data_IF_018668680461
#
_entry.id   IF_018668680461
#
_cell.length_a   1.000
_cell.length_b   1.000
_cell.length_c   1.000
_cell.angle_alpha   90.00
_cell.angle_beta   90.00
_cell.angle_gamma   90.00
#
_symmetry.space_group_name_H-M   'P 1'
#
loop_
_entity.id
_entity.type
_entity.pdbx_description
1 polymer ?
#
# COMPACT_ATOMS: atom_id res chain seq x y z
N UNK A 1 13.38 -13.43 -14.29
CA UNK A 1 12.04 -13.64 -13.70
C UNK A 1 10.46 -12.36 -14.65
N UNK A 2 9.72 -13.03 -15.07
CA UNK A 2 8.52 -12.31 -15.64
C UNK A 2 8.68 -10.45 -15.18
N UNK A 3 8.67 -9.97 -15.18
CA UNK A 3 8.41 -8.46 -14.38
C UNK A 3 7.02 -8.28 -13.84
N UNK A 4 6.42 -8.08 -12.89
CA UNK A 4 5.07 -8.20 -12.08
C UNK A 4 4.61 -7.21 -13.32
N UNK A 5 4.80 -6.00 -13.74
CA UNK A 5 4.72 -5.33 -14.57
C UNK A 5 3.76 -6.24 -15.76
N UNK A 6 4.86 -6.76 -16.15
CA UNK A 6 4.17 -7.58 -17.71
C UNK A 6 3.63 -8.34 -17.37
N UNK A 7 3.26 -9.59 -15.75
CA UNK A 7 2.44 -9.99 -15.50
C UNK A 7 1.15 -9.73 -15.62
N UNK A 8 0.76 -8.62 -14.89
CA UNK A 8 -0.37 -7.77 -14.71
C UNK A 8 -0.84 -6.84 -15.70
N UNK A 9 0.08 -6.38 -16.74
CA UNK A 9 -0.40 -5.69 -17.67
C UNK A 9 -0.97 -6.79 -18.48
N UNK A 10 -0.26 -7.89 -19.21
CA UNK A 10 -1.07 -8.66 -19.58
C UNK A 10 -2.31 -8.81 -19.01
N UNK A 11 -3.07 -9.48 -17.65
CA UNK A 11 -3.70 -9.80 -17.63
C UNK A 11 -4.95 -9.50 -17.42
N UNK A 12 -4.36 -7.90 -17.10
CA UNK A 12 -5.81 -6.46 -17.65
C UNK A 12 -5.56 -6.41 -19.39
N UNK A 13 -4.52 -6.34 -20.00
CA UNK A 13 -5.08 -6.38 -21.55
C UNK A 13 -5.99 -7.72 -21.69
N UNK A 14 -5.85 -9.17 -21.25
CA UNK A 14 -6.55 -10.09 -21.97
C UNK A 14 -8.05 -10.09 -21.00
N UNK A 15 -8.20 -9.56 -20.26
CA UNK A 15 -9.59 -9.10 -19.59
C UNK A 15 -10.59 -8.08 -20.53
N UNK A 16 -9.32 -7.32 -20.28
CA UNK A 16 -9.98 -6.01 -21.47
C UNK A 16 -10.26 -6.51 -22.68
N UNK A 17 -9.39 -7.09 -23.58
CA UNK A 17 -10.05 -7.69 -24.76
C UNK A 17 -10.76 -8.56 -25.01
N UNK A 18 -11.12 -9.53 -23.85
CA UNK A 18 -12.68 -9.93 -24.10
C UNK A 18 -13.44 -9.72 -23.70
N UNK A 19 -13.64 -8.62 -22.51
CA UNK A 19 -15.02 -7.72 -22.51
C UNK A 19 -15.06 -7.23 -23.75
N UNK A 20 -14.69 -6.67 -24.40
CA UNK A 20 -14.53 -5.92 -25.88
C UNK A 20 -14.76 -7.35 -26.80
N UNK A 21 -14.26 -8.29 -26.96
CA UNK A 21 -15.03 -9.11 -27.65
C UNK A 21 -16.50 -9.66 -27.40
N UNK A 22 -16.63 -10.18 -26.56
CA UNK A 22 -18.41 -10.12 -26.19
C UNK A 22 -19.19 -9.02 -26.13
N UNK A 23 -18.96 -7.75 -25.65
CA UNK A 23 -19.74 -6.46 -26.00
C UNK A 23 -19.66 -6.80 -27.89
N UNK A 24 -18.20 -7.18 -28.49
CA UNK A 24 -18.87 -6.70 -30.00
C UNK A 24 -19.52 -7.34 -30.67
N UNK A 25 -19.67 -8.86 -29.79
CA UNK A 25 -20.19 -10.04 -30.03
C UNK A 25 -21.86 -9.62 -30.13
N UNK A 26 -22.46 -9.32 -28.69
CA UNK A 26 -23.72 -9.12 -28.31
C UNK A 26 -24.54 -7.84 -29.20
N UNK A 27 -23.57 -6.71 -29.30
CA UNK A 27 -23.37 -5.60 -29.98
C UNK A 27 -24.11 -6.02 -31.82
N UNK A 28 -23.39 -7.00 -32.45
CA UNK A 28 -24.05 -7.53 -33.91
C UNK A 28 -25.22 -7.66 -33.94
N UNK A 29 -25.24 -9.02 -32.69
CA UNK A 29 -26.71 -9.84 -32.65
C UNK A 29 -28.12 -8.76 -32.77
N UNK A 30 -27.64 -7.95 -31.28
CA UNK A 30 -28.55 -7.32 -31.09
C UNK A 30 -28.71 -6.21 -32.11
N UNK A 31 -27.87 -5.68 -32.45
CA UNK A 31 -27.72 -4.37 -33.41
C UNK A 31 -28.77 -4.92 -34.71
N UNK A 32 -28.10 -6.02 -35.62
CA UNK A 32 -28.60 -6.50 -36.58
C UNK A 32 -30.18 -6.48 -36.45
N UNK A 33 -30.73 -7.40 -35.70
CA UNK A 33 -32.31 -7.73 -35.67
C UNK A 33 -32.42 -6.46 -35.30
N UNK A 34 -32.32 -5.44 -34.28
CA UNK A 34 -32.98 -4.03 -34.46
C UNK A 34 -33.41 -3.52 -35.37
N UNK A 35 -32.23 -3.06 -36.30
CA UNK A 35 -32.15 -2.33 -37.91
C UNK A 35 -33.27 -3.18 -38.59
N UNK A 36 -33.35 -4.35 -38.63
CA UNK A 36 -34.10 -5.18 -39.56
C UNK A 36 -35.44 -4.90 -38.96
N UNK A 37 -35.98 -5.20 -37.65
CA UNK A 37 -36.95 -5.12 -36.88
C UNK A 37 -37.94 -3.45 -37.13
N UNK A 38 -36.92 -1.94 -37.36
CA UNK A 38 -36.98 -0.71 -37.38
C UNK A 38 -37.83 -0.59 -38.63
N UNK A 39 -37.03 -0.75 -40.14
CA UNK A 39 -36.78 -1.36 -41.38
C UNK A 39 -38.65 -1.92 -41.62
N UNK A 40 -38.69 -2.94 -41.28
CA UNK A 40 -40.36 -4.02 -40.77
C UNK A 40 -41.25 -3.09 -40.39
N UNK A 41 -41.14 -2.37 -39.56
CA UNK A 41 -41.74 -1.89 -38.97
C UNK A 41 -42.44 -0.18 -39.83
N UNK A 42 -41.37 0.13 -40.11
CA UNK A 42 -41.62 1.41 -40.78
C UNK A 42 -42.80 1.17 -42.51
N UNK A 43 -41.91 -0.31 -42.60
CA UNK A 43 -42.95 -0.48 -43.87
C UNK A 43 -44.66 -1.14 -43.71
N UNK A 44 -44.46 -1.27 -42.63
CA UNK A 44 -46.39 -1.64 -42.47
C UNK A 44 -46.56 -0.89 -42.23
N UNK A 45 -46.26 0.69 -41.27
CA UNK A 45 -46.92 1.51 -41.23
C UNK A 45 -46.95 2.37 -42.62
N UNK A 46 -46.01 2.10 -43.47
CA UNK A 46 -46.35 2.79 -44.87
C UNK A 46 -47.75 2.05 -45.55
N UNK A 47 -47.37 0.60 -45.58
CA UNK A 47 -48.47 -0.30 -45.89
C UNK A 47 -50.00 0.12 -45.60
N UNK A 48 -49.43 0.45 -43.78
CA UNK A 48 -51.32 0.42 -43.22
C UNK A 48 -51.49 2.00 -43.85
N UNK A 49 -50.91 3.01 -43.96
CA UNK A 49 -51.15 4.18 -44.70
C UNK A 49 -51.44 4.38 -46.18
N UNK A 50 -50.87 3.99 -46.78
CA UNK A 50 -51.03 4.39 -48.20
C UNK A 50 -52.71 2.91 -48.34
N UNK A 51 -53.00 1.67 -47.63
CA UNK A 51 -54.17 0.84 -47.66
C UNK A 51 -55.51 2.08 -47.07
N UNK A 52 -55.16 2.70 -46.10
CA UNK A 52 -56.51 3.32 -45.90
C UNK A 52 -56.75 4.69 -46.83
N UNK A 53 -55.56 5.26 -47.08
CA UNK A 53 -55.72 6.57 -48.52
C UNK A 53 -56.24 6.03 -49.72
N UNK A 54 -55.68 4.73 -49.97
CA UNK A 54 -56.52 3.71 -50.96
C UNK A 54 -57.75 4.03 -50.83
N UNK A 55 -58.24 3.22 -49.58
CA UNK A 55 -59.91 2.79 -49.58
C UNK A 55 -60.67 4.19 -49.57
N UNK A 56 -59.94 5.47 -48.61
CA UNK A 56 -60.43 6.43 -48.86
C UNK A 56 -60.87 6.98 -50.21
N UNK A 57 -60.01 7.39 -51.28
CA UNK A 57 -59.81 8.13 -52.33
C UNK A 57 -60.76 6.95 -53.32
N UNK A 58 -61.03 5.58 -52.65
CA UNK A 58 -61.85 4.92 -53.77
C UNK A 58 -63.34 4.67 -53.42
N UNK A 59 -63.89 5.92 -52.54
CA UNK A 59 -65.59 6.00 -52.29
C UNK A 59 -65.69 7.04 -53.32
N UNK A 60 -64.57 7.43 -53.75
CA UNK A 60 -64.83 9.01 -54.72
C UNK A 60 -64.83 8.57 -56.20
N UNK A 61 -63.61 8.13 -56.33
CA UNK A 61 -62.69 7.73 -57.67
C UNK A 61 -61.74 6.46 -57.59
N UNK A 62 -61.18 6.24 -58.94
CA UNK A 62 -60.98 4.72 -59.19
C UNK A 62 -59.66 4.43 -58.10
N UNK A 63 -59.17 3.24 -57.86
CA UNK A 63 -57.83 2.76 -58.10
C UNK A 63 -56.74 3.54 -58.58
N UNK A 64 -57.22 3.77 -59.71
CA UNK A 64 -56.22 4.00 -61.10
C UNK A 64 -56.17 5.51 -60.54
N UNK A 65 -56.59 6.20 -59.88
CA UNK A 65 -56.53 7.92 -59.64
C UNK A 65 -55.48 8.56 -60.19
N UNK A 66 -55.48 9.64 -60.34
CA UNK A 66 -53.49 10.40 -60.35
C UNK A 66 -53.47 10.87 -59.14
N UNK A 67 -54.88 11.39 -58.15
CA UNK A 67 -54.73 11.56 -56.66
C UNK A 67 -53.93 10.65 -55.90
N UNK A 68 -54.17 9.54 -56.33
CA UNK A 68 -54.27 8.12 -55.01
C UNK A 68 -52.44 8.05 -55.85
N UNK A 69 -52.23 8.00 -56.83
CA UNK A 69 -50.92 8.04 -57.89
C UNK A 69 -49.65 9.32 -56.90
N UNK A 70 -50.30 10.37 -57.12
CA UNK A 70 -49.63 11.27 -56.38
C UNK A 70 -49.26 11.12 -54.65
N UNK A 71 -50.21 10.77 -54.27
CA UNK A 71 -50.11 10.28 -52.81
C UNK A 71 -49.33 9.22 -52.15
N UNK A 72 -49.42 8.17 -52.92
CA UNK A 72 -48.16 7.01 -52.95
C UNK A 72 -47.21 7.48 -53.46
N UNK A 73 -46.77 8.38 -54.53
CA UNK A 73 -45.22 9.17 -54.70
C UNK A 73 -44.60 10.14 -53.44
N UNK A 74 -46.01 10.63 -52.86
CA UNK A 74 -45.37 11.28 -51.78
C UNK A 74 -44.87 10.71 -50.74
N UNK A 75 -45.43 9.66 -49.93
CA UNK A 75 -45.16 8.59 -49.08
C UNK A 75 -43.96 8.22 -49.43
N UNK A 76 -43.63 7.18 -50.70
CA UNK A 76 -42.67 7.32 -51.46
C UNK A 76 -41.39 7.46 -51.29
N UNK A 77 -41.60 9.04 -51.61
CA UNK A 77 -40.53 9.60 -51.72
C UNK A 77 -40.28 10.07 -50.13
N UNK A 78 -41.12 10.26 -49.23
CA UNK A 78 -40.63 10.32 -47.80
C UNK A 78 -39.51 9.05 -46.99
N UNK A 79 -40.38 7.81 -47.11
CA UNK A 79 -39.84 6.75 -46.78
C UNK A 79 -38.94 5.96 -47.64
N UNK A 80 -38.61 6.41 -48.71
CA UNK A 80 -37.57 5.62 -49.59
C UNK A 80 -38.29 4.22 -49.78
N UNK A 81 -38.95 4.26 -49.80
CA UNK A 81 -39.69 2.92 -49.98
C UNK A 81 -40.80 2.90 -51.38
N UNK A 82 -40.31 1.65 -51.96
CA UNK A 82 -41.09 1.81 -53.30
C UNK A 82 -42.26 1.23 -52.79
N UNK A 83 -43.78 1.86 -53.61
CA UNK A 83 -45.11 1.45 -53.39
C UNK A 83 -45.82 1.56 -54.93
N UNK A 84 -46.60 0.31 -54.61
CA UNK A 84 -47.98 0.07 -55.90
C UNK A 84 -48.79 -0.90 -55.10
N UNK A 85 -50.27 -0.41 -55.97
CA UNK A 85 -51.68 -0.75 -55.55
C UNK A 85 -52.06 -1.73 -56.50
N UNK A 86 -52.20 -3.14 -56.52
CA UNK A 86 -53.19 -3.84 -57.53
C UNK A 86 -54.35 -3.66 -57.56
N UNK A 87 -55.09 -4.30 -58.50
CA UNK A 87 -56.72 -4.91 -58.31
C UNK A 87 -57.02 -6.22 -57.76
N UNK A 88 -58.05 -6.35 -57.89
CA UNK A 88 -58.39 -8.11 -57.06
C UNK A 88 -57.87 -9.10 -57.33
N UNK A 89 -57.47 -9.35 -58.86
CA UNK A 89 -56.78 -10.00 -59.31
C UNK A 89 -54.81 -10.08 -59.58
N UNK A 90 -54.66 -8.74 -59.24
CA UNK A 90 -53.08 -8.71 -58.76
C UNK A 90 -52.68 -8.30 -59.50
N UNK A 91 -53.01 -6.95 -60.62
CA UNK A 91 -52.93 -6.34 -61.95
C UNK A 91 -52.33 -5.14 -61.21
N UNK A 92 -51.03 -4.82 -61.53
CA UNK A 92 -50.58 -3.33 -60.92
C UNK A 92 -51.37 -2.58 -61.74
N UNK A 93 -51.85 -1.46 -60.62
CA UNK A 93 -52.61 -0.36 -61.14
C UNK A 93 -52.32 1.52 -61.39
N UNK A 94 -51.20 1.10 -60.26
CA UNK A 94 -50.76 2.07 -59.73
C UNK A 94 -49.84 2.44 -58.91
N UNK A 95 -48.03 3.38 -59.14
CA UNK A 95 -47.17 2.50 -58.51
C UNK A 95 -46.23 4.05 -58.46
N UNK A 96 -45.60 4.32 -57.32
CA UNK A 96 -44.79 5.32 -57.01
C UNK A 96 -43.66 5.76 -57.87
N UNK A 97 -43.63 4.89 -58.35
CA UNK A 97 -41.98 4.91 -59.52
C UNK A 97 -42.58 6.39 -60.64
N UNK A 98 -41.81 7.15 -60.04
CA UNK A 98 -41.92 8.73 -61.15
C UNK A 98 -41.27 8.60 -62.81
N UNK A 99 -40.54 7.65 -63.48
CA UNK A 99 -40.48 7.18 -64.73
C UNK A 99 -41.77 7.72 -65.53
N UNK A 100 -41.74 8.07 -66.64
CA UNK A 100 -42.37 8.45 -67.63
C UNK A 100 -43.62 7.14 -67.80
N UNK A 101 -43.01 6.05 -68.20
CA UNK A 101 -43.82 4.71 -68.01
C UNK A 101 -42.94 3.75 -67.02
N UNK A 102 -43.59 3.43 -66.49
CA UNK A 102 -43.69 2.65 -65.07
C UNK A 102 -43.95 1.17 -65.61
N UNK A 103 -42.53 0.31 -65.71
CA UNK A 103 -41.95 -0.99 -66.29
C UNK A 103 -42.99 -1.78 -65.69
N UNK A 104 -43.60 -1.79 -64.54
CA UNK A 104 -44.38 -2.56 -63.59
C UNK A 104 -46.02 -2.43 -64.12
N UNK A 105 -46.35 -1.27 -64.76
CA UNK A 105 -47.91 -1.18 -64.49
C UNK A 105 -48.46 -2.07 -65.56
N UNK A 106 -49.19 -2.43 -65.53
CA UNK A 106 -50.37 -3.62 -65.74
C UNK A 106 -49.71 -5.24 -65.76
N UNK A 107 -48.63 -5.28 -65.36
CA UNK A 107 -48.05 -6.40 -64.38
C UNK A 107 -49.26 -7.18 -64.01
N UNK A 108 -48.80 -8.50 -64.14
CA UNK A 108 -50.43 -9.19 -63.35
C UNK A 108 -49.34 -10.06 -62.36
N UNK A 109 -49.45 -9.99 -60.79
CA UNK A 109 -48.58 -10.43 -60.03
C UNK A 109 -49.21 -12.32 -59.98
N UNK A 110 -47.72 -13.19 -59.61
CA UNK A 110 -48.32 -14.71 -59.72
C UNK A 110 -49.63 -14.81 -58.76
N UNK A 111 -50.12 -15.75 -59.09
CA UNK A 111 -51.78 -16.25 -58.35
C UNK A 111 -51.84 -16.27 -56.66
N UNK A 112 -50.13 -17.38 -56.91
CA UNK A 112 -49.67 -17.70 -55.50
C UNK A 112 -49.72 -16.77 -54.52
N UNK A 113 -49.35 -15.31 -54.47
CA UNK A 113 -49.16 -14.45 -54.14
C UNK A 113 -50.32 -13.65 -53.66
N UNK A 114 -50.96 -13.57 -54.48
CA UNK A 114 -52.75 -13.08 -54.21
C UNK A 114 -53.88 -14.17 -53.48
N UNK A 115 -53.09 -15.46 -53.63
CA UNK A 115 -53.93 -16.13 -52.88
C UNK A 115 -53.98 -16.29 -51.24
N UNK A 116 -52.26 -16.02 -50.86
CA UNK A 116 -51.71 -15.84 -50.03
C UNK A 116 -51.39 -14.28 -49.12
N UNK A 117 -52.04 -13.69 -50.13
CA UNK A 117 -52.49 -12.42 -48.99
C UNK A 117 -53.82 -12.39 -48.83
N UNK A 118 -55.06 -13.34 -49.59
CA UNK A 118 -56.17 -13.27 -49.57
C UNK A 118 -56.62 -13.98 -48.14
N UNK A 119 -55.77 -15.70 -47.79
CA UNK A 119 -55.83 -16.38 -46.59
C UNK A 119 -54.98 -15.71 -45.61
N UNK A 120 -54.28 -15.41 -45.53
CA UNK A 120 -53.79 -14.36 -43.96
C UNK A 120 -53.54 -12.70 -43.74
N UNK A 121 -54.30 -12.37 -45.20
CA UNK A 121 -54.49 -10.60 -44.61
C UNK A 121 -53.63 -9.57 -44.77
N UNK A 122 -51.92 -10.61 -44.59
CA UNK A 122 -51.00 -9.53 -45.12
C UNK A 122 -49.82 -11.00 -45.53
N UNK A 123 -48.80 -10.00 -46.35
CA UNK A 123 -47.51 -10.94 -46.51
C UNK A 123 -46.64 -9.97 -46.34
N UNK A 124 -45.19 -10.48 -45.94
CA UNK A 124 -44.05 -10.20 -44.98
C UNK A 124 -43.28 -11.11 -45.04
N UNK A 125 -42.65 -10.71 -46.38
CA UNK A 125 -41.61 -11.59 -46.81
C UNK A 125 -40.39 -11.05 -47.62
N UNK A 126 -39.38 -11.75 -47.54
CA UNK A 126 -38.18 -11.58 -48.33
C UNK A 126 -37.91 -12.22 -49.64
N UNK A 127 -38.29 -11.66 -50.77
CA UNK A 127 -38.17 -12.14 -52.26
C UNK A 127 -38.06 -11.28 -53.19
N UNK A 128 -38.54 -11.68 -54.43
CA UNK A 128 -38.43 -10.89 -56.08
C UNK A 128 -39.70 -10.89 -56.34
N UNK A 129 -41.30 -11.03 -55.61
CA UNK A 129 -42.12 -11.20 -55.88
C UNK A 129 -42.41 -11.82 -57.42
N UNK A 130 -42.38 -12.84 -57.27
CA UNK A 130 -42.38 -13.61 -58.69
C UNK A 130 -41.64 -13.27 -59.76
N UNK A 131 -40.32 -12.96 -59.37
CA UNK A 131 -39.42 -12.37 -60.47
C UNK A 131 -39.69 -10.97 -61.38
N UNK A 132 -40.78 -10.11 -60.41
CA UNK A 132 -41.03 -8.72 -60.38
C UNK A 132 -39.96 -8.18 -60.64
N UNK A 133 -38.96 -7.87 -59.32
CA UNK A 133 -37.66 -7.70 -59.41
C UNK A 133 -36.54 -9.20 -59.74
N UNK A 134 -35.49 -7.98 -60.32
CA UNK A 134 -34.03 -8.87 -60.05
C UNK A 134 -33.03 -9.23 -59.29
N UNK A 135 -33.64 -7.86 -58.38
CA UNK A 135 -32.80 -8.47 -56.59
C UNK A 135 -33.79 -8.79 -55.92
N UNK A 136 -33.56 -9.28 -54.82
CA UNK A 136 -34.30 -9.51 -53.34
C UNK A 136 -34.39 -8.15 -52.89
N UNK A 137 -35.79 -8.39 -52.34
CA UNK A 137 -36.69 -7.31 -51.82
C UNK A 137 -36.80 -7.41 -50.53
N UNK A 138 -37.34 -6.62 -49.20
CA UNK A 138 -38.44 -6.66 -48.55
C UNK A 138 -39.39 -6.34 -48.98
N UNK A 139 -40.81 -7.22 -48.63
CA UNK A 139 -42.14 -6.57 -49.77
C UNK A 139 -43.33 -6.73 -47.84
N UNK A 140 -43.62 -5.92 -47.91
CA UNK A 140 -45.25 -6.09 -46.99
C UNK A 140 -46.18 -5.12 -47.65
N UNK A 141 -46.98 -6.29 -47.88
CA UNK A 141 -48.94 -6.14 -48.88
C UNK A 141 -49.87 -6.47 -47.82
N UNK A 142 -50.35 -5.76 -47.99
CA UNK A 142 -52.17 -5.36 -47.20
C UNK A 142 -53.27 -5.26 -48.01
N UNK A 143 -54.55 -5.50 -47.42
CA UNK A 143 -55.64 -5.72 -48.48
C UNK A 143 -56.09 -4.12 -48.00
N UNK A 144 -56.61 -3.68 -49.55
CA UNK A 144 -57.18 -2.74 -49.54
C UNK A 144 -58.95 -2.52 -49.42
N UNK A 145 -59.50 -2.41 -48.18
CA UNK A 145 -60.70 -2.91 -48.00
C UNK A 145 -61.91 -1.70 -48.90
N UNK A 146 -62.78 -2.15 -49.39
CA UNK A 146 -63.87 -1.36 -50.15
C UNK A 146 -64.48 -0.14 -48.70
N UNK A 147 -64.79 1.09 -48.61
CA UNK A 147 -65.37 1.94 -47.47
C UNK A 147 -67.16 1.82 -47.24
N UNK A 148 -67.35 0.66 -47.80
CA UNK A 148 -69.03 0.17 -47.38
C UNK A 148 -69.54 -1.08 -46.97
N UNK A 149 -68.60 -2.05 -47.70
CA UNK A 149 -69.15 -3.59 -47.47
C UNK A 149 -67.38 -4.25 -46.89
N UNK A 150 -66.77 -3.56 -47.10
CA UNK A 150 -65.35 -4.50 -46.48
C UNK A 150 -64.96 -5.48 -47.05
N UNK A 151 -65.06 -5.44 -48.54
CA UNK A 151 -64.41 -6.52 -49.52
C UNK A 151 -62.90 -5.57 -49.95
N UNK A 152 -62.39 -6.79 -50.06
CA UNK A 152 -60.84 -6.47 -50.76
C UNK A 152 -60.91 -5.60 -51.99
N UNK A 153 -61.13 -4.59 -52.49
CA UNK A 153 -60.82 -4.41 -53.63
C UNK A 153 -59.91 -4.00 -54.32
N UNK A 154 -58.45 -4.28 -53.66
CA UNK A 154 -57.13 -4.73 -54.27
C UNK A 154 -56.11 -4.86 -52.94
N UNK A 155 -54.61 -4.72 -53.63
CA UNK A 155 -53.78 -4.78 -52.68
C UNK A 155 -52.39 -3.83 -52.54
N UNK A 156 -52.34 -3.29 -51.58
CA UNK A 156 -51.11 -2.15 -51.50
C UNK A 156 -49.89 -3.09 -51.06
N UNK A 157 -48.83 -3.10 -51.81
CA UNK A 157 -47.20 -3.90 -51.71
C UNK A 157 -46.33 -2.35 -51.57
N UNK A 158 -45.45 -2.17 -50.60
CA UNK A 158 -44.52 -1.81 -50.21
C UNK A 158 -43.16 -2.32 -50.22
N UNK A 159 -42.27 -2.13 -51.08
CA UNK A 159 -41.08 -2.56 -51.47
C UNK A 159 -39.64 -1.82 -51.01
N UNK A 160 -38.60 -2.33 -50.26
CA UNK A 160 -37.24 -1.91 -50.22
C UNK A 160 -36.06 -2.87 -50.40
N UNK A 161 -35.35 -3.05 -51.71
CA UNK A 161 -34.37 -2.96 -51.84
C UNK A 161 -33.63 -3.59 -50.94
N UNK A 162 -33.14 -4.84 -50.23
CA UNK A 162 -32.46 -5.21 -49.47
C UNK A 162 -31.30 -4.99 -49.04
N UNK A 163 -30.53 -4.26 -49.49
CA UNK A 163 -29.17 -3.70 -49.93
C UNK A 163 -28.87 -2.31 -49.38
N UNK A 164 -30.45 -1.71 -49.38
CA UNK A 164 -30.30 -0.57 -48.74
C UNK A 164 -30.59 -0.70 -47.11
N UNK A 165 -31.27 -1.76 -46.38
CA UNK A 165 -31.05 -2.18 -45.54
C UNK A 165 -29.86 -2.73 -44.75
N UNK A 166 -28.91 -3.88 -45.41
CA UNK A 166 -27.67 -3.91 -45.55
C UNK A 166 -26.68 -2.57 -45.25
N UNK A 167 -26.64 -1.77 -46.61
CA UNK A 167 -26.22 -0.42 -46.45
C UNK A 167 -25.65 0.41 -45.05
N UNK A 168 -27.35 0.71 -44.92
CA UNK A 168 -27.33 1.33 -43.07
C UNK A 168 -26.81 0.35 -41.70
N UNK A 169 -27.02 -0.54 -42.48
CA UNK A 169 -25.82 -1.69 -41.07
C UNK A 169 -24.81 -1.91 -41.02
N UNK A 170 -24.20 -1.65 -42.50
CA UNK A 170 -22.70 -1.78 -42.84
C UNK A 170 -22.18 0.04 -42.23
N UNK A 171 -22.82 1.47 -42.68
CA UNK A 171 -22.44 2.15 -42.01
C UNK A 171 -22.90 2.57 -40.50
N UNK A 172 -23.66 2.09 -39.81
CA UNK A 172 -23.38 1.50 -38.21
C UNK A 172 -22.92 0.96 -37.78
N UNK A 173 -21.97 -0.37 -38.65
CA UNK A 173 -21.00 -1.32 -38.05
C UNK A 173 -19.48 -0.28 -38.39
N UNK A 174 -19.41 0.35 -39.30
CA UNK A 174 -18.37 1.23 -39.52
C UNK A 174 -17.75 2.15 -38.14
N UNK A 175 -19.32 2.82 -37.98
CA UNK A 175 -19.34 3.92 -36.78
C UNK A 175 -18.44 3.40 -35.46
N UNK A 176 -19.51 2.12 -35.39
CA UNK A 176 -19.38 1.46 -34.16
C UNK A 176 -18.22 1.05 -33.78
N UNK A 177 -17.43 0.47 -35.26
CA UNK A 177 -16.30 -0.36 -34.55
C UNK A 177 -15.13 0.78 -34.89
N UNK A 178 -15.11 1.83 -34.61
CA UNK A 178 -14.28 3.02 -35.26
C UNK A 178 -14.08 3.30 -33.54
N UNK A 179 -15.14 3.44 -32.99
CA UNK A 179 -15.61 4.12 -31.88
C UNK A 179 -15.08 2.82 -31.11
N UNK A 180 -15.67 1.81 -30.97
CA UNK A 180 -14.77 0.63 -29.84
C UNK A 180 -13.66 0.81 -29.82
N UNK A 181 -12.84 0.68 -31.29
CA UNK A 181 -11.46 0.57 -31.50
C UNK A 181 -10.72 1.76 -30.64
N UNK A 182 -11.34 2.92 -30.88
CA UNK A 182 -10.94 3.69 -29.79
C UNK A 182 -10.51 4.18 -28.42
N UNK A 183 -12.26 3.84 -27.83
CA UNK A 183 -12.29 3.31 -26.67
C UNK A 183 -11.38 2.09 -26.35
N UNK A 184 -11.29 1.28 -27.08
CA UNK A 184 -10.01 -0.01 -26.85
C UNK A 184 -8.75 0.24 -26.37
N UNK A 185 -8.29 0.84 -27.41
CA UNK A 185 -6.87 1.79 -27.78
C UNK A 185 -6.85 2.82 -26.37
N UNK A 186 -7.84 3.45 -25.65
CA UNK A 186 -7.65 4.52 -24.67
C UNK A 186 -7.64 3.64 -23.43
N UNK A 187 -8.59 2.27 -23.24
CA UNK A 187 -8.11 1.56 -22.39
C UNK A 187 -7.35 0.77 -22.02
N UNK A 188 -6.25 0.46 -23.43
CA UNK A 188 -5.27 -0.41 -23.16
C UNK A 188 -4.04 0.95 -22.67
N UNK A 189 -4.04 2.07 -23.13
CA UNK A 189 -3.09 3.51 -22.69
C UNK A 189 -3.33 3.42 -21.03
N UNK A 190 -4.14 3.38 -20.33
CA UNK A 190 -4.54 3.20 -19.14
C UNK A 190 -3.88 2.21 -18.55
N UNK A 191 -4.33 0.89 -19.17
CA UNK A 191 -3.84 -0.11 -18.53
C UNK A 191 -2.17 -0.08 -18.32
N UNK A 192 -1.87 0.00 -19.63
CA UNK A 192 -0.06 0.12 -19.34
C UNK A 192 0.37 1.55 -18.28
N UNK A 193 0.14 2.51 -17.96
CA UNK A 193 0.42 3.84 -17.55
C UNK A 193 -0.47 3.17 -15.78
N UNK A 194 -1.09 2.65 -15.22
CA UNK A 194 -1.74 2.02 -14.05
C UNK A 194 -0.50 0.79 -13.80
N UNK A 195 -0.90 0.26 -14.76
CA UNK A 195 0.54 -1.19 -14.27
C UNK A 195 2.16 -0.56 -13.88
N UNK A 196 2.25 0.26 -14.78
CA UNK A 196 3.78 0.89 -14.17
C UNK A 196 3.90 1.74 -13.46
N UNK A 197 2.55 2.17 -12.99
CA UNK A 197 2.56 2.92 -11.58
C UNK A 197 2.86 2.46 -10.93
N UNK A 198 1.86 0.99 -10.43
CA UNK A 198 2.13 0.29 -9.57
C UNK A 198 3.28 -0.50 -9.38
N UNK A 199 3.82 -1.27 -10.21
CA UNK A 199 4.84 -1.94 -10.32
C UNK A 199 6.20 -1.31 -9.95
N UNK A 200 6.37 0.01 -10.61
CA UNK A 200 7.79 0.32 -10.33
C UNK A 200 8.27 0.48 -8.44
N UNK A 201 7.15 1.17 -7.98
CA UNK A 201 7.83 1.07 -6.41
C UNK A 201 7.68 -0.44 -5.36
N UNK A 202 7.24 -1.38 -6.07
CA UNK A 202 7.65 -2.89 -5.56
C UNK A 202 8.76 -3.41 -6.50
N UNK A 203 9.65 -2.96 -7.40
CA UNK A 203 10.68 -3.23 -8.01
C UNK A 203 11.58 -2.45 -7.34
N UNK A 204 11.55 -1.35 -7.11
CA UNK A 204 12.23 -0.29 -6.10
C UNK A 204 12.66 -1.25 -4.64
N UNK A 205 11.33 -1.29 -4.02
CA UNK A 205 11.57 -1.95 -2.72
C UNK A 205 12.31 -3.53 -2.75
N UNK A 206 12.09 -4.45 -3.69
CA UNK A 206 12.42 -5.68 -3.94
C UNK A 206 14.20 -4.98 -4.16
N UNK A 207 14.45 -3.79 -4.54
CA UNK A 207 15.71 -3.88 -5.24
C UNK A 207 16.54 -2.83 -3.67
N UNK A 208 16.23 -2.61 -3.03
CA UNK A 208 16.20 -1.76 -1.46
C UNK A 208 16.59 -3.13 -0.74
N UNK A 209 15.86 -4.31 -0.99
CA UNK A 209 15.72 -5.23 0.12
C UNK A 209 17.05 -5.83 0.05
N UNK A 210 17.31 -6.40 -1.40
CA UNK A 210 18.62 -6.89 -1.66
C UNK A 210 20.10 -6.29 -1.47
N UNK A 211 19.88 -4.78 -1.71
CA UNK A 211 20.98 -4.10 -0.69
C UNK A 211 21.14 -4.14 0.52
N UNK A 212 19.74 -4.22 1.41
CA UNK A 212 19.80 -4.22 2.97
C UNK A 212 20.21 -5.83 2.92
N UNK A 213 20.03 -7.02 2.46
CA UNK A 213 21.00 -8.15 3.06
C UNK A 213 22.34 -8.27 2.60
N UNK A 214 22.60 -7.20 1.60
CA UNK A 214 24.53 -7.12 1.38
C UNK A 214 25.02 -5.56 2.55
N UNK A 215 24.04 -5.86 3.40
CA UNK A 215 24.70 -4.49 4.43
C UNK A 215 24.22 -2.63 4.45
N UNK A 216 23.97 -2.70 3.01
CA UNK A 216 23.85 -1.27 2.73
C UNK A 216 22.35 -0.70 3.15
N UNK A 217 21.88 -0.70 4.00
CA UNK A 217 20.94 0.49 4.99
C UNK A 217 20.84 1.54 4.59
N UNK A 218 21.64 2.30 3.88
CA UNK A 218 21.11 3.82 3.41
C UNK A 218 20.25 4.37 2.12
N UNK A 219 19.78 2.81 1.74
CA UNK A 219 18.95 2.92 0.49
C UNK A 219 17.35 3.87 0.87
N UNK A 220 16.96 4.32 0.38
CA UNK A 220 15.23 4.94 0.58
C UNK A 220 14.65 4.39 -0.66
N UNK A 221 13.66 3.70 -0.51
CA UNK A 221 12.45 3.91 -1.59
C UNK A 221 11.89 5.43 -1.86
N UNK A 222 11.88 6.10 -3.10
CA UNK A 222 11.51 7.10 -3.50
C UNK A 222 9.54 7.37 -2.87
N UNK A 223 9.14 8.18 -2.50
CA UNK A 223 7.74 8.46 -2.58
C UNK A 223 7.23 8.89 -3.46
N UNK A 224 6.22 8.64 -4.15
CA UNK A 224 5.63 9.30 -5.24
C UNK A 224 4.65 9.81 -4.85
N UNK A 225 3.63 11.09 -5.56
CA UNK A 225 3.24 12.28 -5.47
C UNK A 225 1.95 11.66 -4.90
N UNK A 226 1.52 10.46 -4.18
CA UNK A 226 0.35 10.26 -3.64
C UNK A 226 0.59 9.35 -2.07
N UNK A 227 0.93 10.50 -1.10
CA UNK A 227 1.74 9.80 0.28
C UNK A 227 -0.22 9.07 0.99
N UNK A 228 -1.35 9.05 0.58
CA UNK A 228 -2.53 8.91 1.26
C UNK A 228 -2.93 7.50 0.92
N UNK A 229 -2.50 6.70 -0.14
CA UNK A 229 -2.90 5.06 -0.39
C UNK A 229 -2.00 4.31 0.05
N UNK A 230 -2.43 3.10 -0.04
CA UNK A 230 -1.86 2.09 0.71
C UNK A 230 -0.11 1.32 0.60
N UNK A 231 -0.52 2.43 -1.12
CA UNK A 231 1.58 2.06 -1.57
C UNK A 231 2.17 2.93 -0.68
N UNK A 232 1.72 4.46 -0.64
CA UNK A 232 2.30 5.33 0.50
C UNK A 232 2.94 4.98 1.80
N UNK A 233 1.92 4.55 2.28
CA UNK A 233 1.54 3.68 4.08
C UNK A 233 2.89 2.78 3.89
N UNK A 234 3.07 2.41 2.90
CA UNK A 234 3.76 1.05 2.62
C UNK A 234 5.16 1.58 2.19
N UNK A 235 4.96 2.61 1.66
CA UNK A 235 6.98 2.68 1.10
C UNK A 235 7.15 3.37 2.74
N UNK A 236 6.65 4.00 3.10
CA UNK A 236 6.48 4.97 4.19
C UNK A 236 7.11 4.25 5.54
N UNK A 237 6.48 3.13 5.88
CA UNK A 237 6.90 2.03 6.84
C UNK A 237 7.79 1.59 6.69
N UNK A 238 8.03 1.09 5.24
CA UNK A 238 9.73 0.53 4.62
C UNK A 238 11.07 1.40 5.11
N UNK A 239 10.61 3.13 4.97
CA UNK A 239 11.74 3.89 4.81
C UNK A 239 11.77 3.95 6.27
N UNK A 240 10.98 3.77 7.06
CA UNK A 240 11.28 3.49 9.00
C UNK A 240 11.71 3.04 9.16
N UNK A 241 11.40 1.78 8.68
CA UNK A 241 12.57 0.47 9.02
C UNK A 241 13.61 0.28 8.32
N UNK A 242 14.02 1.07 7.51
CA UNK A 242 15.56 1.23 6.73
C UNK A 242 16.14 1.84 7.97
N UNK A 243 15.65 3.60 8.61
CA UNK A 243 15.96 4.17 9.18
C UNK A 243 16.41 3.89 10.41
N UNK A 244 15.57 2.65 10.88
CA UNK A 244 15.77 1.64 12.46
C UNK A 244 17.21 1.27 11.85
N UNK A 245 17.10 0.21 11.09
CA UNK A 245 18.17 -0.72 10.60
C UNK A 245 19.62 -0.10 10.56
N UNK A 246 19.89 1.45 10.03
CA UNK A 246 20.66 2.09 9.64
C UNK A 246 21.44 2.32 10.84
N UNK A 247 20.48 3.08 11.86
CA UNK A 247 20.90 3.54 13.19
C UNK A 247 20.99 2.42 14.25
N UNK A 248 20.44 1.46 13.88
CA UNK A 248 20.92 0.19 14.66
C UNK A 248 22.68 -0.16 14.36
N UNK A 249 23.29 -0.36 13.05
CA UNK A 249 24.56 -1.18 12.16
C UNK A 249 25.26 0.32 12.61
N UNK A 250 24.85 1.56 12.67
CA UNK A 250 25.77 2.83 13.31
C UNK A 250 25.89 2.34 14.17
N UNK A 251 25.33 2.64 15.40
CA UNK A 251 25.46 2.27 16.73
C UNK A 251 26.44 0.38 17.37
N UNK A 252 26.25 -0.11 16.41
CA UNK A 252 26.98 -1.16 16.29
C UNK A 252 28.29 -1.02 16.09
N UNK A 253 28.61 -0.71 15.40
CA UNK A 253 30.07 -0.18 14.35
C UNK A 253 30.75 0.63 15.60
N UNK A 254 30.03 1.70 15.97
CA UNK A 254 30.76 2.83 16.92
C UNK A 254 31.11 1.79 17.75
N UNK A 255 30.33 1.05 18.31
CA UNK A 255 30.59 0.12 19.93
C UNK A 255 31.93 -0.91 19.61
N UNK A 256 32.16 -1.65 18.43
CA UNK A 256 32.92 -2.26 17.79
C UNK A 256 34.35 -1.07 17.76
N UNK A 257 33.82 -0.51 17.16
CA UNK A 257 35.08 0.52 17.44
C UNK A 257 35.76 0.98 18.10
N UNK A 258 34.70 1.57 19.76
CA UNK A 258 35.21 2.17 20.64
C UNK A 258 35.63 0.77 21.83
N UNK A 259 35.26 -0.05 21.85
CA UNK A 259 35.83 -1.54 22.49
C UNK A 259 37.04 -1.33 21.63
N UNK A 260 37.38 -1.50 20.12
CA UNK A 260 38.38 -2.45 19.75
C UNK A 260 39.44 -1.07 20.40
N UNK A 261 39.15 0.39 20.40
CA UNK A 261 40.26 1.30 21.04
C UNK A 261 40.39 1.36 22.50
N UNK A 262 39.42 1.32 22.84
CA UNK A 262 39.78 0.86 24.61
C UNK A 262 40.28 -0.25 25.17
N UNK A 263 40.43 -1.16 24.45
CA UNK A 263 41.41 -2.56 24.38
C UNK A 263 42.83 -2.42 23.54
N UNK A 264 42.98 -1.60 23.17
CA UNK A 264 44.09 -1.81 22.42
C UNK A 264 44.90 -0.53 22.97
N UNK A 265 44.70 0.53 24.00
CA UNK A 265 45.34 1.03 24.91
C UNK A 265 45.94 0.46 25.83
N UNK A 266 45.43 -0.54 26.55
CA UNK A 266 45.86 -1.32 27.57
C UNK A 266 46.78 -2.15 27.32
N UNK A 267 46.43 -3.10 25.90
CA UNK A 267 47.58 -3.92 25.65
C UNK A 267 49.02 -3.17 25.24
N UNK A 268 48.90 -2.34 24.37
CA UNK A 268 50.30 -1.29 23.64
C UNK A 268 51.27 -1.09 25.24
N UNK A 269 50.46 -0.64 26.20
CA UNK A 269 51.26 -0.12 27.55
C UNK A 269 51.29 -1.56 28.09
N UNK A 270 50.77 -2.73 28.09
CA UNK A 270 51.19 -3.84 29.05
C UNK A 270 52.42 -4.21 28.21
N UNK A 271 52.21 -4.74 26.79
CA UNK A 271 53.28 -4.76 26.02
C UNK A 271 54.91 -4.09 26.11
N UNK A 272 54.48 -2.65 25.63
CA UNK A 272 55.65 -1.61 25.89
C UNK A 272 56.42 -2.14 27.14
N UNK A 273 55.86 -1.81 28.47
CA UNK A 273 56.67 -2.41 29.88
C UNK A 273 57.16 -3.26 29.90
N UNK A 274 56.61 -4.55 29.31
CA UNK A 274 56.86 -6.05 29.22
C UNK A 274 58.31 -6.56 28.59
N UNK A 275 58.31 -5.42 27.06
CA UNK A 275 59.28 -5.45 26.50
C UNK A 275 60.48 -4.78 26.92
N UNK A 276 60.34 -3.71 27.44
CA UNK A 276 61.19 -2.77 28.01
C UNK A 276 61.94 -3.34 29.45
N UNK A 277 61.41 -3.80 29.94
CA UNK A 277 61.78 -4.77 31.27
C UNK A 277 62.89 -5.92 30.55
N UNK A 278 62.31 -6.76 29.56
CA UNK A 278 62.91 -8.04 28.74
C UNK A 278 64.37 -7.15 28.19
N UNK A 279 64.73 -6.52 27.36
CA UNK A 279 65.21 -5.58 26.87
C UNK A 279 66.49 -4.92 27.56
N UNK A 280 66.01 -4.79 28.73
CA UNK A 280 66.84 -3.69 29.72
C UNK A 280 66.67 -2.44 29.40
N UNK A 281 66.01 -2.05 28.63
CA UNK A 281 65.82 -0.59 28.76
C UNK A 281 65.12 0.29 30.21
N UNK A 282 64.38 -0.99 30.82
CA UNK A 282 63.58 -0.25 31.90
C UNK A 282 64.86 -1.01 33.21
N UNK A 283 65.50 0.32 33.88
CA UNK A 283 66.68 -0.22 34.61
C UNK A 283 65.71 -1.06 35.95
N UNK A 284 66.71 -1.74 36.45
CA UNK A 284 66.12 -2.89 37.38
C UNK A 284 65.61 -2.31 38.89
N UNK A 285 66.07 -1.13 39.21
CA UNK A 285 65.54 -0.40 40.21
C UNK A 285 64.14 0.53 39.88
N UNK A 286 63.56 0.59 38.61
CA UNK A 286 62.31 1.32 38.27
C UNK A 286 61.16 -0.28 38.09
N UNK A 287 61.71 -1.57 37.45
CA UNK A 287 60.76 -2.58 37.04
C UNK A 287 60.11 -2.95 38.22
N UNK A 288 59.81 -2.51 39.47
CA UNK A 288 59.15 -3.04 40.28
C UNK A 288 57.72 -2.15 40.09
N UNK A 289 57.92 -0.76 39.94
CA UNK A 289 56.76 0.58 39.51
C UNK A 289 56.16 0.04 37.95
N UNK A 290 56.53 -0.79 37.00
CA UNK A 290 56.37 -0.81 35.67
C UNK A 290 55.44 -1.79 35.86
N UNK A 291 55.69 -3.34 36.56
CA UNK A 291 55.04 -4.67 37.04
C UNK A 291 54.00 -4.31 37.89
N UNK A 292 53.74 -3.41 38.52
CA UNK A 292 52.51 -2.94 39.46
C UNK A 292 51.33 -2.13 37.75
N UNK A 293 52.09 -0.99 37.39
CA UNK A 293 51.07 -0.44 36.14
C UNK A 293 51.11 -1.76 35.36
N UNK A 294 51.90 -2.87 34.71
CA UNK A 294 50.83 -3.78 34.40
C UNK A 294 50.38 -4.51 34.92
N UNK A 295 50.16 -4.85 35.76
CA UNK A 295 49.07 -5.34 36.79
C UNK A 295 47.64 -4.53 36.89
N UNK A 296 47.70 -3.58 36.94
CA UNK A 296 46.92 -2.39 36.83
C UNK A 296 46.12 -2.13 36.25
N UNK A 297 46.41 -2.23 34.51
CA UNK A 297 46.21 -2.10 33.30
C UNK A 297 45.49 -3.54 33.47
N UNK A 298 45.90 -4.65 33.65
CA UNK A 298 45.21 -6.16 33.42
C UNK A 298 44.17 -6.02 34.45
N UNK A 299 44.02 -5.24 35.24
CA UNK A 299 42.84 -5.61 36.15
C UNK A 299 41.52 -4.50 35.56
N UNK A 300 42.27 -3.37 35.07
CA UNK A 300 41.32 -2.67 34.18
C UNK A 300 40.91 -2.81 32.59
N UNK A 301 41.41 -4.45 32.57
CA UNK A 301 41.06 -4.50 31.30
C UNK A 301 40.16 -6.03 31.38
N UNK A 302 40.35 -6.77 32.90
CA UNK A 302 39.41 -7.64 33.13
C UNK A 302 38.06 -7.20 33.60
N UNK A 303 38.26 -6.16 34.00
CA UNK A 303 36.75 -5.23 34.43
C UNK A 303 36.64 -4.71 33.04
N UNK A 304 37.01 -4.26 31.99
CA UNK A 304 36.35 -3.95 31.17
C UNK A 304 35.90 -4.93 29.98
N UNK A 305 36.29 -6.10 29.86
CA UNK A 305 35.81 -7.38 29.81
C UNK A 305 34.61 -7.73 30.24
N UNK A 306 34.32 -7.92 31.45
CA UNK A 306 33.69 -8.11 32.33
C UNK A 306 32.11 -7.38 32.35
N UNK A 307 32.39 -6.05 31.97
CA UNK A 307 31.47 -5.29 31.93
C UNK A 307 30.50 -5.01 30.72
N UNK A 308 31.33 -5.85 29.59
CA UNK A 308 31.23 -5.87 28.64
C UNK A 308 29.94 -6.69 28.06
N UNK A 309 30.45 -7.84 28.69
CA UNK A 309 29.63 -9.31 29.07
C UNK A 309 28.64 -9.15 29.73
N UNK A 310 28.03 -8.17 31.15
CA UNK A 310 27.30 -7.90 31.85
C UNK A 310 26.39 -7.08 30.83
N UNK A 311 27.01 -6.11 29.71
CA UNK A 311 26.15 -5.25 29.06
C UNK A 311 25.16 -6.60 27.83
N UNK A 312 25.97 -7.19 27.66
CA UNK A 312 25.29 -8.21 26.46
C UNK A 312 24.17 -9.68 27.35
N UNK A 313 24.58 -9.56 28.53
CA UNK A 313 23.83 -10.43 29.37
C UNK A 313 22.75 -9.44 29.58
N UNK A 314 22.67 -8.36 30.21
CA UNK A 314 21.18 -7.62 30.37
C UNK A 314 20.37 -7.49 29.22
N UNK A 315 21.08 -7.48 27.25
CA UNK A 315 20.42 -7.46 26.71
C UNK A 315 19.25 -8.52 26.17
N UNK A 316 20.11 -9.58 26.57
CA UNK A 316 19.70 -11.03 26.38
C UNK A 316 18.57 -11.46 27.58
N UNK A 317 19.12 -11.24 29.04
CA UNK A 317 18.03 -11.60 29.93
C UNK A 317 16.61 -10.74 29.96
N UNK A 318 17.06 -9.30 29.34
CA UNK A 318 15.46 -8.39 29.37
C UNK A 318 14.12 -9.38 28.83
N UNK A 319 14.35 -10.08 28.09
CA UNK A 319 13.42 -11.40 27.16
C UNK A 319 12.82 -12.28 28.45
N UNK A 320 13.41 -12.55 29.10
CA UNK A 320 12.85 -13.55 30.02
C UNK A 320 11.95 -13.32 31.40
N UNK A 321 10.77 -13.19 31.24
CA UNK A 321 10.18 -12.68 32.61
C UNK A 321 10.64 -13.76 33.92
N UNK A 322 10.89 -15.39 33.44
CA UNK A 322 11.21 -16.19 34.69
C UNK A 322 11.94 -15.36 35.85
N UNK A 323 13.05 -14.35 35.14
CA UNK A 323 14.08 -14.49 36.28
C UNK A 323 13.44 -13.45 37.30
N UNK A 324 12.19 -12.58 36.78
CA UNK A 324 11.68 -11.53 37.43
C UNK A 324 11.31 -12.26 38.96
N UNK A 325 11.47 -12.43 39.99
CA UNK A 325 11.53 -12.82 41.08
C UNK A 325 10.91 -11.96 42.37
N UNK A 326 10.37 -11.82 43.22
CA UNK A 326 9.77 -11.07 44.52
C UNK A 326 10.69 -11.12 45.50
N UNK A 327 11.26 -10.04 45.84
CA UNK A 327 11.88 -9.70 46.83
C UNK A 327 12.30 -8.60 47.68
N UNK A 328 12.72 -8.66 49.00
CA UNK A 328 12.65 -7.53 49.64
C UNK A 328 13.99 -6.76 49.01
N UNK A 329 13.18 -5.25 48.46
CA UNK A 329 14.35 -3.66 48.03
C UNK A 329 15.11 -3.53 49.17
N UNK A 330 14.47 -3.22 50.38
CA UNK A 330 15.56 -2.38 51.20
C UNK A 330 16.67 -3.58 52.11
N UNK A 331 16.30 -5.02 52.39
CA UNK A 331 17.51 -5.89 52.34
C UNK A 331 18.45 -5.99 51.41
N UNK A 332 18.25 -5.71 50.09
CA UNK A 332 19.15 -5.59 48.91
C UNK A 332 19.95 -4.27 48.94
N UNK A 333 19.17 -3.20 49.21
CA UNK A 333 20.06 -1.50 49.18
C UNK A 333 20.75 -1.95 50.15
N UNK A 334 20.62 -1.88 51.72
CA UNK A 334 21.47 -2.47 52.51
C UNK A 334 22.49 -3.57 52.46
N UNK A 335 22.25 -4.58 52.12
CA UNK A 335 23.68 -5.77 51.71
C UNK A 335 24.25 -5.11 50.86
N UNK A 336 23.87 -4.28 49.84
CA UNK A 336 25.19 -3.78 48.96
C UNK A 336 25.60 -2.15 49.35
N UNK A 337 25.13 -1.64 49.92
CA UNK A 337 25.80 -0.34 50.87
C UNK A 337 27.08 -0.88 51.83
N UNK A 338 26.42 -2.05 52.76
CA UNK A 338 27.47 -2.92 53.34
C UNK A 338 29.04 -3.19 52.86
N UNK A 339 28.78 -3.52 51.30
CA UNK A 339 30.39 -3.80 50.26
C UNK A 339 30.90 -2.75 50.33
N UNK A 340 30.51 -1.40 50.89
CA UNK A 340 30.99 0.06 50.26
C UNK A 340 31.66 0.58 51.80
N UNK A 341 31.20 0.18 52.29
CA UNK A 341 31.98 0.57 54.05
C UNK A 341 32.95 0.98 54.21
N UNK A 342 34.25 0.20 53.83
CA UNK A 342 35.45 0.71 53.88
C UNK A 342 35.91 1.15 52.85
N UNK A 343 34.77 1.47 51.89
CA UNK A 343 35.91 2.57 50.17
C UNK A 343 35.06 4.60 50.89
N UNK A 344 33.49 3.94 52.11
CA UNK A 344 33.17 4.84 52.45
C UNK A 344 33.85 5.52 53.31
N UNK A 345 34.07 4.98 54.17
CA UNK A 345 35.42 5.58 55.22
C UNK A 345 36.54 5.55 55.21
N UNK A 346 37.21 5.45 54.06
CA UNK A 346 38.42 5.81 53.21
C UNK A 346 38.61 7.03 52.70
N UNK A 347 37.18 7.63 52.68
CA UNK A 347 37.20 8.75 51.96
C UNK A 347 36.25 9.69 52.78
N UNK A 348 35.80 9.34 54.27
CA UNK A 348 35.41 9.85 54.95
C UNK A 348 34.20 10.48 54.90
N UNK A 349 33.47 9.82 54.35
CA UNK A 349 31.58 9.53 53.98
C UNK A 349 30.82 9.82 54.77
N UNK A 350 30.06 10.58 55.07
CA UNK A 350 28.65 10.41 55.96
C UNK A 350 27.87 9.83 55.16
N UNK A 351 27.36 8.55 55.78
CA UNK A 351 26.27 8.18 54.63
C UNK A 351 24.99 8.03 55.78
N UNK A 352 23.93 8.64 54.56
CA UNK A 352 22.84 8.56 55.49
C UNK A 352 21.77 7.93 54.84
N UNK A 353 21.28 6.26 55.25
CA UNK A 353 20.31 5.98 54.81
C UNK A 353 18.70 6.00 55.21
N UNK A 354 18.11 6.87 54.02
CA UNK A 354 16.27 7.24 54.12
C UNK A 354 15.84 6.09 53.77
N UNK A 355 15.21 5.49 55.03
CA UNK A 355 14.48 3.84 54.48
C UNK A 355 12.76 4.08 55.05
N UNK A 356 12.03 3.67 54.89
CA UNK A 356 10.59 3.54 55.36
C UNK A 356 10.51 2.52 56.71
N UNK A 357 10.16 2.82 57.50
CA UNK A 357 9.78 1.48 58.55
C UNK A 357 9.58 -0.15 58.26
N UNK A 358 8.95 0.09 57.07
CA UNK A 358 8.19 -1.52 56.68
C UNK A 358 9.14 -1.71 54.95
N UNK A 359 9.56 -2.76 55.02
CA UNK A 359 10.58 -3.06 53.79
C UNK A 359 9.29 -2.92 52.69
N UNK A 360 9.75 -2.50 51.83
CA UNK A 360 9.59 -2.57 50.17
C UNK A 360 9.87 -3.64 49.16
N UNK A 361 8.77 -4.73 49.41
CA UNK A 361 9.03 -5.97 48.06
C UNK A 361 8.45 -5.25 46.78
N UNK A 362 9.87 -5.92 45.72
CA UNK A 362 9.62 -5.28 44.15
C UNK A 362 9.72 -6.81 43.88
N UNK A 363 8.84 -6.65 42.40
CA UNK A 363 9.45 -7.98 41.41
C UNK A 363 9.86 -7.67 39.78
N UNK A 364 11.08 -8.58 40.71
CA UNK A 364 11.98 -7.37 39.68
C UNK A 364 13.11 -8.93 39.19
N UNK A 365 14.54 -8.41 38.35
CA UNK A 365 15.63 -9.63 38.76
C UNK A 365 16.93 -9.11 39.78
N UNK A 366 16.40 -9.86 40.65
CA UNK A 366 17.28 -9.48 42.11
C UNK A 366 19.06 -9.44 41.31
N UNK A 367 19.43 -10.34 40.77
CA UNK A 367 21.11 -10.09 40.20
C UNK A 367 21.04 -8.62 39.46
N UNK A 368 20.11 -8.46 38.93
CA UNK A 368 20.67 -7.11 37.62
C UNK A 368 20.11 -5.81 38.78
N UNK A 369 19.08 -6.07 39.58
CA UNK A 369 18.95 -4.79 40.27
C UNK A 369 20.08 -4.75 41.40
N UNK A 370 20.45 -5.85 41.88
CA UNK A 370 22.15 -5.45 42.51
C UNK A 370 23.26 -4.60 41.86
N UNK A 371 22.89 -5.02 40.73
CA UNK A 371 24.14 -4.88 39.27
C UNK A 371 23.79 -2.84 39.35
N UNK A 372 22.48 -2.42 39.02
CA UNK A 372 22.71 -1.40 39.59
C UNK A 372 22.28 -0.61 39.97
N UNK A 373 22.62 -1.09 41.58
CA UNK A 373 22.84 -0.09 43.00
C UNK A 373 24.20 0.08 43.15
N UNK A 374 24.50 -1.61 42.73
CA UNK A 374 25.96 -1.56 42.88
C UNK A 374 26.99 -0.23 41.95
N UNK A 375 26.47 0.11 40.93
CA UNK A 375 27.14 0.84 40.02
C UNK A 375 26.53 2.00 40.39
N UNK A 376 25.85 2.20 40.94
CA UNK A 376 25.37 4.07 41.37
C UNK A 376 26.13 4.18 42.47
N UNK A 377 25.98 3.27 43.49
CA UNK A 377 27.09 3.49 44.56
C UNK A 377 28.39 3.49 44.25
N UNK A 378 28.78 2.73 43.19
CA UNK A 378 30.27 2.81 42.69
C UNK A 378 30.66 4.21 42.21
N UNK A 379 29.75 4.88 41.75
CA UNK A 379 29.77 5.75 41.15
C UNK A 379 29.64 7.17 41.89
N UNK A 380 28.47 7.25 42.99
CA UNK A 380 28.76 7.88 44.33
C UNK A 380 29.73 8.15 45.20
N UNK A 381 30.10 6.68 45.38
CA UNK A 381 31.31 6.61 45.96
C UNK A 381 32.64 7.18 45.50
N UNK A 382 32.88 7.26 44.53
CA UNK A 382 33.84 7.47 43.44
C UNK A 382 33.93 9.34 42.91
N UNK A 383 32.94 9.85 42.81
CA UNK A 383 32.71 11.22 42.19
C UNK A 383 32.11 12.29 44.11
N UNK A 384 32.17 11.43 45.16
CA UNK A 384 31.91 12.48 46.30
C UNK A 384 33.09 12.59 46.62
N UNK A 385 32.86 14.19 47.17
CA UNK A 385 33.93 14.48 47.93
C UNK A 385 34.31 14.29 49.02
N UNK A 386 35.91 14.14 49.33
CA UNK A 386 36.41 13.57 51.36
C UNK A 386 35.45 14.59 52.14
N UNK A 387 34.55 13.84 52.95
CA UNK A 387 34.19 14.35 54.25
C UNK A 387 32.45 14.93 53.61
N UNK A 388 32.06 14.18 52.55
CA UNK A 388 30.89 14.73 52.11
C UNK A 388 29.52 13.77 52.46
N UNK A 389 28.65 14.08 52.28
CA UNK A 389 27.37 12.98 52.66
C UNK A 389 27.10 12.34 51.56
N UNK A 390 26.81 11.10 51.45
CA UNK A 390 26.02 10.19 51.00
C UNK A 390 24.51 9.95 51.21
N UNK A 391 23.54 10.51 50.58
CA UNK A 391 22.36 10.07 50.68
C UNK A 391 21.56 8.51 49.90
N UNK A 392 21.16 7.64 50.90
CA UNK A 392 20.18 6.84 49.84
C UNK A 392 19.11 6.61 50.21
N UNK A 393 17.95 7.23 49.65
CA UNK A 393 16.70 7.21 49.65
C UNK A 393 16.10 5.73 49.04
N UNK A 394 14.60 5.44 50.19
CA UNK A 394 13.69 4.38 49.10
C UNK A 394 12.55 5.00 49.72
N UNK A 395 11.64 5.00 48.63
CA UNK A 395 10.31 5.28 49.59
C UNK A 395 9.09 4.65 48.03
N UNK A 396 7.78 4.77 48.80
CA UNK A 396 7.27 4.39 47.60
C UNK A 396 5.98 5.73 46.83
N UNK A 397 5.55 5.84 45.81
CA UNK A 397 4.72 6.74 45.50
C UNK A 397 4.16 6.10 44.12
N UNK A 398 2.91 6.08 44.11
CA UNK A 398 1.98 6.04 42.94
C UNK A 398 2.24 4.67 42.11
N UNK A 399 2.38 3.60 43.25
CA UNK A 399 2.66 2.64 43.02
C UNK A 399 3.81 1.61 43.19
N UNK A 400 4.63 2.77 43.02
CA UNK A 400 5.95 2.71 42.75
C UNK A 400 7.18 2.21 43.71
N UNK A 401 8.28 1.86 43.94
CA UNK A 401 9.25 1.59 44.80
C UNK A 401 10.48 3.15 43.80
N UNK A 402 10.94 4.03 44.58
CA UNK A 402 11.77 4.83 44.14
C UNK A 402 12.93 4.98 44.76
N UNK A 403 14.41 4.63 44.25
CA UNK A 403 15.36 4.87 44.70
C UNK A 403 16.11 5.87 44.26
N UNK A 404 16.47 6.51 45.17
CA UNK A 404 17.74 7.78 44.72
C UNK A 404 18.82 7.21 45.79
N UNK A 405 19.68 7.79 44.96
CA UNK A 405 21.46 7.70 45.26
C UNK A 405 21.86 9.15 44.94
N UNK A 406 22.62 9.85 46.15
CA UNK A 406 22.53 10.84 46.23
C UNK A 406 23.65 11.44 46.87
N UNK A 407 24.79 12.13 45.83
CA UNK A 407 26.61 12.49 46.56
C UNK A 407 26.50 13.61 46.24
N UNK A 408 27.79 14.22 46.82
CA UNK A 408 27.70 15.85 46.99
C UNK A 408 29.39 15.65 46.68
N UNK A 409 29.60 16.04 45.43
CA UNK A 409 30.72 15.89 44.62
C UNK A 409 30.73 16.88 43.61
N UNK A 410 31.52 16.19 42.17
CA UNK A 410 31.79 17.53 40.90
C UNK A 410 30.04 17.44 40.61
N UNK A 411 29.68 18.68 40.06
CA UNK A 411 28.29 18.26 38.99
C UNK A 411 28.70 18.43 37.68
N UNK A 412 28.05 17.32 37.50
CA UNK A 412 27.70 17.13 35.88
C UNK A 412 27.49 18.31 34.71
N UNK A 413 28.21 18.47 34.46
CA UNK A 413 28.01 19.91 32.91
C UNK A 413 26.98 19.58 32.54
N UNK A 414 25.62 20.56 32.43
CA UNK A 414 24.54 20.80 31.49
C UNK A 414 24.70 19.79 30.17
N UNK A 415 25.24 20.43 29.97
CA UNK A 415 26.08 19.97 28.12
C UNK A 415 25.97 18.33 28.52
N UNK A 416 26.34 17.88 29.13
CA UNK A 416 26.97 16.20 29.31
C UNK A 416 25.53 15.31 29.92
N UNK A 417 24.73 15.94 30.72
CA UNK A 417 23.46 15.25 31.21
C UNK A 417 22.77 14.26 30.59
N UNK A 418 22.54 14.70 29.33
CA UNK A 418 21.65 13.83 28.41
C UNK A 418 22.67 12.96 27.66
N UNK A 419 23.99 12.76 27.85
CA UNK A 419 24.55 11.43 27.49
C UNK A 419 24.99 10.83 28.64
N UNK A 420 24.93 11.19 30.15
CA UNK A 420 25.20 10.11 30.91
C UNK A 420 25.09 8.42 30.69
N UNK A 421 24.03 8.25 30.62
CA UNK A 421 23.57 6.54 30.15
C UNK A 421 24.11 6.35 28.48
N UNK A 422 25.63 6.83 28.40
CA UNK A 422 25.49 6.59 26.72
C UNK A 422 26.79 5.70 27.35
N UNK A 423 26.67 4.75 25.76
CA UNK A 423 27.95 3.52 26.23
C UNK A 423 29.48 4.71 25.96
N UNK A 424 30.35 4.12 26.87
CA UNK A 424 31.49 4.91 26.71
C UNK A 424 31.91 6.80 26.97
N UNK A 425 30.11 6.81 26.79
CA UNK A 425 30.32 8.58 27.46
C UNK A 425 31.22 8.95 28.95
N UNK A 426 32.18 9.76 29.07
CA UNK A 426 32.99 10.13 30.33
C UNK A 426 32.96 11.86 29.90
N UNK A 427 32.61 13.01 31.11
CA UNK A 427 32.95 13.92 30.97
C UNK A 427 34.44 14.38 31.08
N UNK A 428 34.89 15.34 30.43
CA UNK A 428 35.98 15.60 30.50
C UNK A 428 36.70 15.58 31.61
N UNK A 429 35.98 16.18 32.80
CA UNK A 429 36.28 16.32 34.63
C UNK A 429 36.45 15.08 35.15
N UNK A 430 35.00 14.01 34.67
CA UNK A 430 35.29 12.73 35.07
C UNK A 430 36.55 11.80 34.38
N UNK A 431 37.28 12.31 33.70
CA UNK A 431 38.18 11.40 32.95
C UNK A 431 39.93 11.66 33.51
N UNK A 432 39.34 12.45 34.28
CA UNK A 432 40.79 12.93 35.31
C UNK A 432 40.87 12.45 36.84
N UNK A 433 39.60 12.36 37.10
CA UNK A 433 39.57 11.83 38.18
C UNK A 433 39.21 10.38 38.39
N UNK A 434 38.39 9.23 37.24
CA UNK A 434 38.29 8.07 36.79
C UNK A 434 39.02 7.74 35.66
N UNK A 435 40.38 7.41 36.01
CA UNK A 435 41.29 6.51 35.03
C UNK A 435 40.77 5.57 34.87
N UNK A 436 40.18 4.68 35.22
CA UNK A 436 39.86 3.13 35.39
C UNK A 436 39.08 2.78 35.02
N UNK A 437 37.74 3.98 35.06
CA UNK A 437 36.52 3.91 34.39
C UNK A 437 36.17 3.19 32.79
N UNK A 438 35.70 2.23 32.48
CA UNK A 438 35.24 2.68 30.93
C UNK A 438 33.99 3.62 30.24
N UNK A 439 33.08 4.01 31.15
CA UNK A 439 32.08 4.45 30.76
C UNK A 439 30.98 3.38 30.40
N UNK A 440 30.59 2.53 31.30
CA UNK A 440 29.72 1.13 30.87
C UNK A 440 28.85 1.29 31.56
N UNK A 441 29.03 1.71 32.94
CA UNK A 441 28.22 1.12 34.27
C UNK A 441 26.87 2.16 34.09
N UNK A 442 26.61 3.27 33.54
CA UNK A 442 25.62 4.27 33.64
C UNK A 442 24.69 3.38 32.54
N UNK A 443 25.80 3.31 31.53
CA UNK A 443 24.34 2.48 30.12
C UNK A 443 24.16 1.34 30.91
N UNK A 444 24.91 0.49 31.45
CA UNK A 444 24.25 -1.25 31.84
C UNK A 444 23.56 -0.99 32.80
N UNK A 445 23.21 0.59 33.92
CA UNK A 445 22.15 0.64 34.83
C UNK A 445 20.54 1.05 34.14
N UNK A 446 20.86 1.75 32.70
CA UNK A 446 19.78 2.33 32.13
C UNK A 446 19.71 1.12 31.16
N UNK A 447 20.30 -0.24 31.15
CA UNK A 447 19.73 -0.68 30.19
C UNK A 447 18.91 -2.11 30.66
N UNK A 448 19.12 -2.00 31.94
CA UNK A 448 18.67 -2.90 32.97
C UNK A 448 17.21 -2.34 33.43
N UNK A 449 16.97 -1.20 34.09
CA UNK A 449 16.00 -0.07 34.50
C UNK A 449 15.43 -0.32 33.39
N UNK A 450 15.40 -0.24 32.05
CA UNK A 450 14.45 -0.06 30.94
C UNK A 450 14.07 -1.36 30.24
N UNK A 451 14.97 -2.70 30.57
CA UNK A 451 14.22 -4.33 30.77
C UNK A 451 13.44 -4.38 31.56
N UNK A 452 12.94 -3.41 32.34
CA UNK A 452 12.50 -4.02 33.45
C UNK A 452 10.82 -3.20 33.55
N UNK A 453 10.81 -2.21 32.09
CA UNK A 453 9.77 -1.33 32.01
C UNK A 453 9.70 -0.34 33.00
N UNK A 454 11.08 -0.22 33.16
CA UNK A 454 10.83 1.12 34.15
C UNK A 454 11.81 2.27 33.53
N UNK A 455 11.97 3.22 34.60
CA UNK A 455 12.62 4.59 34.51
C UNK A 455 13.82 4.76 34.98
N UNK A 456 15.07 5.49 34.55
CA UNK A 456 16.33 6.32 35.53
C UNK A 456 16.40 7.36 35.46
N UNK A 457 16.11 8.41 36.00
CA UNK A 457 16.37 9.97 35.85
C UNK A 457 17.74 10.35 36.45
N UNK A 458 18.62 11.41 36.19
CA UNK A 458 19.61 12.19 36.63
C UNK A 458 19.36 13.85 36.82
N UNK A 459 20.00 14.20 37.83
CA UNK A 459 19.79 15.74 38.50
C UNK A 459 21.27 15.94 39.00
N UNK A 460 22.19 16.71 38.28
CA UNK A 460 23.11 17.62 38.91
C UNK A 460 22.99 19.26 39.24
N UNK A 461 23.24 19.79 40.50
CA UNK A 461 23.59 20.69 40.22
C UNK A 461 24.27 21.04 41.74
N UNK A 462 24.55 22.41 41.51
CA UNK A 462 25.63 22.94 42.74
C UNK A 462 26.15 21.91 43.33
N UNK A 463 26.98 21.28 42.66
CA UNK A 463 27.57 20.02 43.94
C UNK A 463 27.25 18.93 44.18
N UNK A 464 25.88 18.74 43.64
CA UNK A 464 25.38 17.90 44.06
C UNK A 464 24.67 16.77 42.70
N UNK A 465 24.68 15.64 42.51
CA UNK A 465 24.25 14.62 41.73
C UNK A 465 23.21 13.34 42.34
N UNK A 466 22.58 13.58 41.71
CA UNK A 466 21.25 12.83 42.67
C UNK A 466 20.79 11.45 41.25
N UNK A 467 20.46 10.54 41.39
CA UNK A 467 20.29 9.55 40.07
C UNK A 467 19.14 8.77 41.43
N UNK A 468 18.04 8.59 40.28
CA UNK A 468 17.02 7.92 40.62
C UNK A 468 16.47 7.11 39.94
N UNK A 469 15.64 5.78 40.19
CA UNK A 469 15.09 4.81 39.24
C UNK A 469 14.29 4.57 40.28
N UNK A 470 12.83 3.51 39.22
CA UNK A 470 11.68 2.92 39.52
C UNK A 470 11.92 1.43 39.49
N UNK A 471 10.85 1.03 40.69
CA UNK A 471 10.57 -0.68 40.37
C UNK A 471 9.06 -0.74 40.77
N UNK A 472 8.56 -1.98 40.12
CA UNK A 472 6.99 -2.02 40.55
C UNK A 472 6.89 -2.76 41.49
N UNK A 473 5.87 -2.55 42.52
CA UNK A 473 5.98 -3.01 43.63
C UNK A 473 4.95 -4.53 43.39
N UNK A 474 5.86 -5.29 44.26
CA UNK A 474 4.96 -6.54 44.40
C UNK A 474 3.44 -6.26 44.72
N UNK A 475 2.51 -6.53 45.04
CA UNK A 475 1.01 -7.34 45.34
C UNK A 475 1.61 -8.28 46.38
#
# INVERSE_FOLDING_TARGET
MKSIYLRNFAATATMVFFCFLIFASVFVGIGRNYVISEYRQDMVNSANEVSRTASAIAQSDSLSSWVLSMSISSIASSTGNQVFITDENGTIISCSDRAPVCEHMGVTLAPEIINQLRLNGSLDKIGTLGGLYKSSRYIVAKPVPSAGDGETIGYVFVTNPTDNMLGAWSTFLTVASVVTLGVFCAAMLVSLVYSKRMARPLDEMAAASRKFARGDFSVRVRQEDNPDDEMGVLIESFNKMADSLEQAEKRRSEFIANVSHELRTPMTTIAGFADGILDGTIPTEDQQKYLRSIRDETRRLSRLVRDMLSVSQAKSSASDPRRRTVFDLTELILQTLLSFESRANEKNLDVDPQFPENHIMVKADKDAITQVIYNLLDNAVKFAKPGSCLILRLYKDCGKAYVSVKDFGETIPPDDLPFVFDRFHKSDRSRSLDKDGVGLGLYLVKTIINSHDEDIAVRSEDGMTEFVFTLTLAE
#
